data_IF_532702987548
#
_entry.id   IF_532702987548
#
_cell.length_a   1.000
_cell.length_b   1.000
_cell.length_c   1.000
_cell.angle_alpha   90.00
_cell.angle_beta   90.00
_cell.angle_gamma   90.00
#
_symmetry.space_group_name_H-M   'P 1'
#
loop_
_entity.id
_entity.type
_entity.pdbx_description
1 polymer ?
#
# COMPACT_ATOMS: atom_id res chain seq x y z
N UNK A 1 22.92 -1.45 14.89
CA UNK A 1 23.88 -1.89 13.34
C UNK A 1 23.30 -3.51 13.26
N UNK A 2 22.85 -3.82 12.30
CA UNK A 2 22.54 -5.39 12.06
C UNK A 2 23.94 -6.04 12.06
N UNK A 3 24.05 -7.00 12.06
CA UNK A 3 25.42 -7.70 12.13
C UNK A 3 24.90 -8.55 10.46
N UNK A 4 25.86 -8.51 9.53
CA UNK A 4 26.03 -9.48 8.47
C UNK A 4 25.82 -10.86 8.77
N UNK A 5 24.65 -12.06 7.98
CA UNK A 5 24.54 -13.11 8.96
C UNK A 5 23.40 -13.37 9.80
N UNK A 6 22.50 -12.42 10.67
CA UNK A 6 21.36 -12.12 11.49
C UNK A 6 20.20 -12.24 10.19
N UNK A 7 20.48 -12.31 9.18
CA UNK A 7 19.26 -12.01 8.35
C UNK A 7 18.60 -13.33 7.86
N UNK A 8 17.16 -13.60 8.29
CA UNK A 8 16.46 -14.49 7.98
C UNK A 8 15.36 -14.31 6.76
N UNK A 9 15.02 -14.65 5.59
CA UNK A 9 14.16 -14.90 4.53
C UNK A 9 13.52 -15.88 4.82
N UNK A 10 12.11 -15.11 4.72
CA UNK A 10 10.97 -15.95 4.57
C UNK A 10 11.06 -17.33 3.22
N UNK A 11 10.72 -18.33 3.54
CA UNK A 11 10.69 -19.37 2.57
C UNK A 11 9.34 -20.32 2.61
N UNK A 12 8.27 -19.18 2.87
CA UNK A 12 7.09 -20.43 2.83
C UNK A 12 6.60 -20.27 4.33
N UNK A 13 5.40 -21.47 4.37
CA UNK A 13 4.58 -21.64 5.54
C UNK A 13 4.58 -23.25 5.51
N UNK A 14 4.71 -24.15 6.65
CA UNK A 14 4.70 -24.97 7.33
C UNK A 14 3.09 -25.34 6.72
N UNK A 15 2.74 -26.92 7.09
CA UNK A 15 1.13 -27.44 7.01
C UNK A 15 0.23 -26.89 7.67
N UNK A 16 0.87 -25.86 8.57
CA UNK A 16 -0.03 -25.99 9.85
C UNK A 16 -0.15 -23.79 9.49
N UNK A 17 0.24 -23.36 8.49
CA UNK A 17 0.15 -21.79 8.17
C UNK A 17 1.58 -21.28 9.09
N UNK A 18 2.58 -22.06 9.82
CA UNK A 18 3.24 -21.09 10.66
C UNK A 18 4.90 -20.74 9.29
N UNK A 19 5.44 -19.44 9.76
CA UNK A 19 6.49 -18.78 8.69
C UNK A 19 7.48 -20.15 9.25
N UNK A 20 8.19 -19.77 7.82
CA UNK A 20 9.40 -20.78 7.64
C UNK A 20 10.28 -19.98 7.24
N UNK A 21 11.77 -19.75 7.53
CA UNK A 21 12.62 -19.08 7.67
C UNK A 21 14.21 -19.96 6.95
N UNK A 22 15.27 -19.04 6.34
CA UNK A 22 15.87 -19.60 5.67
C UNK A 22 17.33 -18.69 5.73
N UNK A 23 18.56 -18.68 6.10
CA UNK A 23 19.47 -18.01 5.73
C UNK A 23 20.17 -18.16 4.50
N UNK A 24 19.62 -18.68 3.57
CA UNK A 24 19.77 -18.80 2.09
C UNK A 24 18.60 -17.79 1.36
N UNK A 25 19.30 -16.29 0.66
CA UNK A 25 18.35 -15.93 -0.19
C UNK A 25 18.16 -16.40 -1.65
N UNK A 26 18.56 -17.29 -1.59
CA UNK A 26 17.77 -18.00 -2.97
C UNK A 26 16.60 -19.15 -3.02
N UNK A 27 16.37 -19.54 -1.35
CA UNK A 27 15.13 -20.10 -1.04
C UNK A 27 14.10 -19.10 -0.53
N UNK A 28 14.22 -17.96 -0.80
CA UNK A 28 13.19 -16.97 -0.36
C UNK A 28 12.19 -17.61 -0.97
N UNK A 29 11.02 -17.31 -0.37
CA UNK A 29 9.64 -17.05 -1.31
C UNK A 29 8.99 -15.81 -1.40
N UNK A 30 7.95 -15.62 -2.33
CA UNK A 30 7.03 -14.31 -2.23
C UNK A 30 6.29 -14.41 -1.39
N UNK A 31 5.85 -13.38 -0.92
CA UNK A 31 4.73 -13.08 -0.07
C UNK A 31 2.78 -13.37 -1.00
N UNK A 32 3.22 -12.78 -1.96
CA UNK A 32 1.96 -13.28 -3.22
C UNK A 32 2.97 -13.00 -4.18
N UNK A 33 2.26 -12.97 -5.56
CA UNK A 33 2.17 -13.08 -6.82
C UNK A 33 1.57 -11.51 -7.18
N UNK A 34 2.71 -10.54 -7.96
CA UNK A 34 2.75 -9.41 -8.63
C UNK A 34 3.67 -9.64 -9.14
N UNK A 35 3.62 -9.09 -10.78
CA UNK A 35 4.60 -8.72 -11.59
C UNK A 35 5.76 -7.46 -11.24
N UNK A 36 4.88 -6.49 -11.14
CA UNK A 36 5.88 -5.72 -10.32
C UNK A 36 5.18 -4.74 -9.28
N UNK A 37 6.30 -4.96 -8.35
CA UNK A 37 5.83 -3.86 -6.65
C UNK A 37 6.88 -3.14 -6.95
N UNK A 38 6.69 -1.94 -6.59
CA UNK A 38 7.54 -0.78 -6.34
C UNK A 38 7.93 -0.99 -4.75
N UNK A 39 8.05 0.29 -4.36
CA UNK A 39 8.16 1.16 -2.70
C UNK A 39 6.78 0.18 -2.45
N UNK A 40 7.11 0.25 -0.94
CA UNK A 40 5.54 -0.34 0.16
C UNK A 40 5.97 -0.13 1.59
N UNK A 41 4.63 -0.14 1.83
CA UNK A 41 4.96 -0.58 3.75
C UNK A 41 3.94 -1.28 4.04
N UNK A 42 4.15 -2.04 5.20
CA UNK A 42 3.72 -3.07 5.79
C UNK A 42 3.31 -2.47 7.32
N UNK A 43 1.83 -2.48 7.85
CA UNK A 43 1.17 -1.87 8.97
C UNK A 43 0.24 -2.50 9.66
N UNK A 44 -0.21 -2.88 10.89
CA UNK A 44 -1.09 -3.19 11.62
C UNK A 44 -2.34 -2.50 11.87
N UNK A 45 -3.29 -2.95 11.33
CA UNK A 45 -4.72 -1.80 11.69
C UNK A 45 -5.23 -2.20 12.57
N UNK A 46 -4.87 -1.99 14.00
CA UNK A 46 -5.57 -2.67 14.70
C UNK A 46 -7.51 -2.68 15.10
N UNK A 47 -7.69 -1.31 15.05
CA UNK A 47 -9.11 -1.61 14.39
C UNK A 47 -9.92 -2.61 13.98
N UNK A 48 -8.91 -3.12 12.68
CA UNK A 48 -9.91 -4.16 12.16
C UNK A 48 -8.91 -5.71 12.27
N UNK A 49 -8.18 -5.70 13.38
CA UNK A 49 -6.95 -6.67 13.22
C UNK A 49 -6.46 -7.63 12.47
N UNK A 50 -5.97 -6.75 11.56
CA UNK A 50 -5.32 -6.94 9.90
C UNK A 50 -4.07 -6.55 9.74
N UNK A 51 -2.92 -6.52 8.97
CA UNK A 51 -2.08 -6.57 8.37
C UNK A 51 -2.34 -5.75 7.11
N UNK A 52 -2.06 -4.72 7.05
CA UNK A 52 -2.07 -4.16 5.50
C UNK A 52 -0.89 -3.60 4.83
N UNK A 53 -0.56 -3.70 3.68
CA UNK A 53 0.28 -3.82 2.87
C UNK A 53 -0.20 -2.63 2.11
N UNK A 54 0.57 -1.63 1.83
CA UNK A 54 0.27 -0.73 0.55
C UNK A 54 2.05 -0.87 -0.49
N UNK A 55 1.30 -0.87 -1.25
CA UNK A 55 2.61 -0.39 -2.54
C UNK A 55 1.97 0.37 -3.58
N UNK A 56 3.01 0.74 -4.86
CA UNK A 56 2.59 1.32 -5.73
C UNK A 56 3.20 0.35 -7.12
N UNK A 57 2.20 0.14 -8.01
CA UNK A 57 2.22 -0.75 -8.94
C UNK A 57 1.89 0.23 -10.16
N UNK A 58 2.23 -0.62 -11.65
CA UNK A 58 1.79 -0.46 -12.76
C UNK A 58 0.71 -0.92 -13.24
N UNK A 59 0.25 -1.76 -12.50
CA UNK A 59 -0.83 -2.98 -13.44
C UNK A 59 -0.95 -3.49 -11.75
N UNK A 60 -2.37 -3.71 -11.50
CA UNK A 60 -3.17 -2.22 -11.64
C UNK A 60 -2.69 -0.88 -11.34
N UNK A 61 -2.54 0.00 -11.95
CA UNK A 61 -1.76 1.17 -11.53
C UNK A 61 -2.27 1.90 -10.17
N UNK A 62 -1.35 3.06 -9.68
CA UNK A 62 -1.79 3.76 -8.37
C UNK A 62 -1.14 3.06 -7.20
N UNK A 63 -1.35 3.31 -6.23
CA UNK A 63 -1.42 3.09 -4.66
C UNK A 63 -2.73 1.62 -4.54
N UNK A 64 -1.92 0.46 -4.66
CA UNK A 64 -2.80 -0.63 -3.82
C UNK A 64 -2.51 -1.16 -2.51
N UNK A 65 -3.29 -1.72 -2.29
CA UNK A 65 -3.26 -2.49 -1.01
C UNK A 65 -3.65 -4.11 -1.00
N UNK A 66 -3.08 -4.85 -0.04
CA UNK A 66 -3.88 -6.01 0.38
C UNK A 66 -4.07 -6.30 1.90
N UNK A 67 -4.42 -7.28 1.96
CA UNK A 67 -4.71 -6.98 3.57
C UNK A 67 -4.44 -8.43 3.97
N UNK A 68 -4.02 -9.19 5.06
CA UNK A 68 -3.61 -10.57 5.92
C UNK A 68 -4.44 -10.61 7.24
N UNK A 69 -4.42 -11.80 7.81
CA UNK A 69 -4.66 -11.77 9.13
C UNK A 69 -2.86 -11.97 10.14
N UNK A 70 -1.71 -12.12 9.33
CA UNK A 70 -0.32 -12.15 9.63
C UNK A 70 -0.03 -11.62 8.74
N UNK A 71 1.82 -11.36 9.12
CA UNK A 71 2.06 -10.57 8.24
C UNK A 71 2.79 -11.22 6.92
N UNK A 72 3.27 -12.38 7.05
CA UNK A 72 3.19 -13.51 5.89
C UNK A 72 2.21 -14.40 4.96
N UNK A 73 1.38 -13.59 5.31
CA UNK A 73 0.24 -14.29 4.65
C UNK A 73 -0.99 -15.27 4.90
N UNK A 74 -1.80 -15.94 4.41
CA UNK A 74 -1.99 -15.71 2.37
C UNK A 74 -2.87 -14.27 2.42
N UNK A 75 -1.91 -12.87 1.57
CA UNK A 75 -2.54 -12.10 1.15
C UNK A 75 -3.85 -12.07 0.34
N UNK A 76 -4.69 -10.87 0.70
CA UNK A 76 -5.45 -10.96 -0.13
C UNK A 76 -5.59 -10.75 -1.42
N UNK A 77 -5.97 -11.00 -2.52
CA UNK A 77 -6.35 -9.80 -3.79
C UNK A 77 -6.10 -8.48 -3.55
N UNK A 78 -5.49 -7.81 -4.94
CA UNK A 78 -5.23 -6.41 -5.01
C UNK A 78 -6.58 -5.47 -4.93
N UNK A 79 -6.72 -4.73 -4.22
CA UNK A 79 -7.32 -3.27 -4.10
C UNK A 79 -7.14 -1.91 -4.27
N UNK A 80 -7.32 -1.19 -5.44
CA UNK A 80 -6.22 0.10 -5.68
C UNK A 80 -7.27 0.99 -4.51
N UNK A 81 -6.14 1.67 -4.13
CA UNK A 81 -6.39 2.31 -2.95
C UNK A 81 -6.34 4.05 -3.37
N UNK A 82 -5.30 4.58 -4.41
CA UNK A 82 -5.82 5.48 -5.12
C UNK A 82 -5.07 5.21 -6.40
N UNK A 83 -6.06 5.66 -7.34
CA UNK A 83 -5.41 5.86 -8.66
C UNK A 83 -5.34 7.22 -9.28
N UNK A 84 -3.78 7.61 -9.80
CA UNK A 84 -3.96 8.99 -10.17
C UNK A 84 -4.78 9.72 -11.21
N UNK A 85 -5.74 8.64 -12.52
CA UNK A 85 -6.48 9.04 -12.97
C UNK A 85 -7.80 9.14 -13.00
N UNK A 86 -7.80 8.88 -11.84
CA UNK A 86 -9.71 9.14 -11.06
C UNK A 86 -10.30 10.52 -11.20
N UNK A 87 -11.09 10.73 -11.55
CA UNK A 87 -11.91 11.74 -11.97
C UNK A 87 -11.12 13.01 -10.10
N UNK A 88 -11.08 14.18 -10.58
CA UNK A 88 -10.40 15.04 -9.47
C UNK A 88 -9.62 14.85 -8.75
N UNK A 89 -8.49 14.19 -8.80
CA UNK A 89 -7.86 13.56 -7.85
C UNK A 89 -6.64 14.06 -8.20
N UNK A 90 -5.51 12.88 -8.52
CA UNK A 90 -4.16 13.33 -8.75
C UNK A 90 -3.88 14.38 -9.93
N UNK A 91 -4.19 13.75 -11.06
CA UNK A 91 -3.62 14.69 -12.28
C UNK A 91 -4.63 15.80 -12.13
N UNK A 92 -3.71 16.73 -12.38
CA UNK A 92 -3.83 18.31 -12.78
C UNK A 92 -4.48 19.02 -11.45
N UNK A 93 -4.42 17.85 -10.23
CA UNK A 93 -4.08 18.98 -8.94
C UNK A 93 -2.58 19.00 -8.26
N UNK A 94 -1.72 18.02 -8.21
CA UNK A 94 -0.37 17.39 -7.45
C UNK A 94 0.05 16.65 -8.26
N UNK A 95 -0.12 16.62 -9.71
CA UNK A 95 0.72 15.39 -10.26
C UNK A 95 0.59 15.79 -11.66
N UNK A 96 1.52 16.23 -12.89
CA UNK A 96 1.23 16.15 -13.94
C UNK A 96 0.26 15.89 -14.43
N UNK A 97 -0.06 15.76 -15.87
CA UNK A 97 -1.03 14.96 -17.17
C UNK A 97 -0.54 16.06 -18.09
N UNK A 98 -0.05 15.28 -19.03
CA UNK A 98 0.76 16.24 -20.64
C UNK A 98 -0.59 16.65 -20.94
N UNK A 99 -0.27 18.04 -21.08
CA UNK A 99 -1.08 19.28 -21.50
C UNK A 99 -1.10 20.15 -20.29
N UNK A 100 -2.38 21.38 -20.97
CA UNK A 100 -2.40 22.50 -19.62
C UNK A 100 -3.31 21.89 -18.72
N UNK A 101 -2.79 21.76 -17.43
CA UNK A 101 -3.30 21.18 -16.17
C UNK A 101 -3.27 21.69 -15.03
N UNK A 102 -2.74 23.25 -14.63
CA UNK A 102 -2.34 24.06 -14.00
C UNK A 102 -1.34 23.83 -12.76
N UNK A 103 -0.78 22.56 -12.97
CA UNK A 103 0.34 22.19 -11.94
C UNK A 103 1.50 22.83 -12.65
N UNK A 104 2.31 23.15 -11.59
CA UNK A 104 3.19 24.10 -12.49
C UNK A 104 4.83 23.54 -11.79
N UNK A 105 5.80 22.62 -12.85
CA UNK A 105 6.97 22.12 -12.56
C UNK A 105 8.19 22.70 -13.98
N UNK A 106 8.34 23.86 -13.73
CA UNK A 106 9.63 24.56 -14.90
C UNK A 106 10.17 23.76 -15.52
N UNK A 107 9.72 23.26 -17.04
CA UNK A 107 10.78 22.60 -17.68
C UNK A 107 10.24 21.49 -17.60
N UNK A 108 9.62 20.69 -17.33
CA UNK A 108 8.69 19.21 -17.05
C UNK A 108 7.41 19.66 -17.43
N UNK A 109 6.76 20.31 -17.60
CA UNK A 109 4.76 20.29 -18.28
C UNK A 109 4.77 19.52 -19.00
N UNK A 110 5.40 18.90 -19.42
CA UNK A 110 5.07 17.88 -20.59
C UNK A 110 5.36 16.42 -20.34
N UNK A 111 5.38 16.28 -19.12
CA UNK A 111 6.03 14.84 -18.56
C UNK A 111 4.61 14.32 -17.53
N UNK A 112 4.03 13.43 -17.87
CA UNK A 112 3.49 12.59 -16.56
C UNK A 112 3.78 12.89 -15.16
N UNK A 113 3.09 12.78 -14.31
CA UNK A 113 3.37 13.02 -13.15
C UNK A 113 3.75 10.83 -12.80
N UNK A 114 4.10 10.74 -11.72
CA UNK A 114 4.09 9.65 -11.30
C UNK A 114 3.75 9.59 -9.56
N UNK A 115 3.41 8.45 -8.78
CA UNK A 115 2.81 8.19 -7.81
C UNK A 115 3.75 7.33 -7.29
N UNK A 116 4.26 7.19 -5.71
CA UNK A 116 5.54 6.04 -5.14
C UNK A 116 5.80 6.16 -3.69
N UNK A 117 6.31 5.34 -3.30
CA UNK A 117 6.65 5.37 -1.58
C UNK A 117 5.48 5.58 -0.80
N UNK A 118 4.30 4.92 -0.89
CA UNK A 118 3.67 4.85 0.00
C UNK A 118 3.57 4.54 1.49
N UNK A 119 3.90 5.23 2.24
CA UNK A 119 4.36 5.43 3.64
C UNK A 119 3.04 5.08 4.76
N UNK A 120 2.59 4.24 5.56
CA UNK A 120 1.51 4.55 6.32
C UNK A 120 2.03 4.32 7.60
N UNK A 121 1.03 6.34 8.32
CA UNK A 121 1.21 6.31 9.48
C UNK A 121 0.46 6.03 10.42
N UNK A 122 0.88 4.87 11.00
CA UNK A 122 0.05 3.86 12.07
C UNK A 122 -0.43 4.55 13.07
N UNK A 123 0.40 5.38 13.91
CA UNK A 123 -0.28 6.50 15.10
C UNK A 123 -1.27 7.20 14.54
N UNK A 124 -1.84 7.18 13.48
CA UNK A 124 -2.87 8.22 13.68
C UNK A 124 -4.44 6.94 13.04
N UNK A 125 -4.00 5.64 12.31
CA UNK A 125 -5.10 4.65 12.64
C UNK A 125 -6.16 4.81 13.70
N UNK A 126 -7.62 4.76 13.47
CA UNK A 126 -8.75 4.87 14.46
C UNK A 126 -9.42 4.60 13.85
N UNK A 127 -10.56 3.77 15.14
CA UNK A 127 -11.79 3.00 14.49
C UNK A 127 -12.71 4.50 14.01
N UNK A 128 -13.24 3.68 12.96
CA UNK A 128 -14.79 4.77 12.45
C UNK A 128 -15.74 3.87 13.22
N UNK A 129 -16.82 4.91 14.47
CA UNK A 129 -17.51 4.45 14.70
C UNK A 129 -18.97 3.53 13.97
N UNK A 130 -18.88 2.54 13.98
CA UNK A 130 -20.40 1.85 13.25
C UNK A 130 -21.81 2.40 13.70
N UNK A 131 -22.53 2.73 13.19
CA UNK A 131 -23.81 2.77 13.02
C UNK A 131 -24.72 1.85 12.96
N UNK A 132 -25.07 1.20 13.75
CA UNK A 132 -26.23 0.37 14.24
C UNK A 132 -25.65 -1.46 13.09
N UNK A 133 -24.98 -1.55 13.98
CA UNK A 133 -24.52 -2.83 13.49
C UNK A 133 -23.58 -3.27 12.29
N UNK A 134 -23.09 -2.33 11.56
CA UNK A 134 -22.47 -2.12 10.31
C UNK A 134 -21.14 -2.98 10.47
N UNK A 135 -20.55 -3.26 9.24
CA UNK A 135 -19.00 -3.48 9.06
C UNK A 135 -18.33 -2.91 9.93
N UNK A 136 -17.19 -3.41 10.67
CA UNK A 136 -15.86 -2.88 11.15
C UNK A 136 -15.30 -2.01 9.92
N UNK A 137 -15.13 -0.83 10.53
CA UNK A 137 -14.16 0.09 9.87
C UNK A 137 -12.86 1.37 10.40
N UNK A 138 -12.04 1.27 9.27
CA UNK A 138 -10.69 2.17 10.17
C UNK A 138 -10.57 3.20 9.02
N UNK A 139 -10.52 4.78 9.92
CA UNK A 139 -9.79 5.65 8.97
C UNK A 139 -8.20 5.28 9.58
N UNK A 140 -7.54 5.33 8.07
CA UNK A 140 -5.99 5.16 8.25
C UNK A 140 -5.32 6.68 7.39
N UNK A 141 -4.24 6.33 8.03
CA UNK A 141 -3.31 7.95 6.93
C UNK A 141 -2.41 7.52 6.14
N UNK A 142 -1.56 7.69 5.38
CA UNK A 142 -0.27 7.54 4.77
C UNK A 142 -0.08 8.75 4.05
N UNK A 143 1.47 8.81 3.60
CA UNK A 143 1.75 9.61 2.66
C UNK A 143 2.31 8.90 1.29
N UNK A 144 2.65 9.68 0.63
CA UNK A 144 2.63 9.15 -1.24
C UNK A 144 3.71 10.26 -1.75
N UNK A 145 4.93 9.90 -2.42
CA UNK A 145 5.53 10.86 -2.59
C UNK A 145 5.18 11.09 -4.54
N UNK A 146 5.18 11.80 -5.16
CA UNK A 146 4.99 12.14 -6.23
C UNK A 146 5.97 12.61 -7.68
N UNK A 147 6.55 12.30 -8.32
CA UNK A 147 7.67 12.50 -9.63
C UNK A 147 6.43 13.41 -10.31
N UNK A 148 7.77 14.62 -10.48
CA UNK A 148 6.47 15.44 -11.72
C UNK A 148 5.36 16.04 -11.10
N UNK A 149 5.37 17.12 -10.20
CA UNK A 149 6.33 17.47 -9.54
C UNK A 149 6.67 16.92 -8.21
N UNK A 150 8.18 16.96 -7.79
CA UNK A 150 8.54 16.09 -6.41
C UNK A 150 7.73 16.83 -5.56
N UNK A 151 6.95 15.97 -4.80
CA UNK A 151 6.12 16.48 -4.02
C UNK A 151 5.67 15.60 -2.71
N UNK A 152 5.15 15.28 -1.93
CA UNK A 152 4.70 14.57 -0.93
C UNK A 152 3.33 14.72 0.09
N UNK A 153 2.36 13.97 -0.62
CA UNK A 153 1.05 14.50 -0.26
C UNK A 153 0.25 13.18 1.52
N UNK A 154 -0.12 14.00 1.89
CA UNK A 154 -0.71 13.32 2.85
C UNK A 154 -2.32 13.09 2.61
N UNK A 155 -2.18 11.18 2.38
CA UNK A 155 -3.88 10.81 2.05
C UNK A 155 -4.45 10.14 3.24
N UNK A 156 -5.62 10.18 3.62
CA UNK A 156 -6.09 9.12 4.35
C UNK A 156 -7.35 8.44 3.13
N UNK A 157 -7.83 7.31 4.26
CA UNK A 157 -8.76 6.30 3.33
C UNK A 157 -9.36 5.79 4.35
N UNK A 158 -10.37 5.07 3.68
CA UNK A 158 -10.76 4.33 4.91
C UNK A 158 -11.52 2.59 4.30
N UNK A 159 -10.83 2.22 5.04
CA UNK A 159 -10.77 0.54 4.99
C UNK A 159 -12.13 0.47 5.76
N UNK A 160 -12.71 -1.03 5.23
CA UNK A 160 -13.65 -1.63 5.41
C UNK A 160 -13.73 -2.94 5.85
N UNK A 161 -13.86 -3.66 7.09
CA UNK A 161 -13.46 -5.44 6.74
C UNK A 161 -15.60 -5.56 6.46
N UNK A 162 -14.97 -6.47 4.94
CA UNK A 162 -16.12 -7.10 4.43
C UNK A 162 -16.53 -8.01 5.22
N UNK A 163 -18.18 -8.19 5.53
CA UNK A 163 -18.70 -8.99 6.22
C UNK A 163 -18.13 -10.86 6.01
N UNK A 164 -17.75 -11.29 6.63
CA UNK A 164 -17.70 -12.49 6.74
C UNK A 164 -18.69 -13.22 6.26
N UNK A 165 -19.19 -13.90 4.61
CA UNK A 165 -20.33 -14.09 3.97
C UNK A 165 -20.14 -15.69 4.37
N UNK A 166 -21.31 -15.73 5.14
CA UNK A 166 -21.69 -16.61 6.16
C UNK A 166 -21.27 -18.45 5.41
#
# INVERSE_FOLDING_TARGET
>A
VAQQGVWHFFSGVDARGNPQWTSDQRASAALFDQPQVGELSVMRVEPLNLWLLLYNAGSPRGINGRVASVPWGPWSDVTVIFDPGWPNVGYGHFMHQPGADQVSDPGREGEFGGEYGPYQIHRYTRPIPSTSGGPAQAQIYFILSTWNPYNTVLMTATLQREADTP
#
